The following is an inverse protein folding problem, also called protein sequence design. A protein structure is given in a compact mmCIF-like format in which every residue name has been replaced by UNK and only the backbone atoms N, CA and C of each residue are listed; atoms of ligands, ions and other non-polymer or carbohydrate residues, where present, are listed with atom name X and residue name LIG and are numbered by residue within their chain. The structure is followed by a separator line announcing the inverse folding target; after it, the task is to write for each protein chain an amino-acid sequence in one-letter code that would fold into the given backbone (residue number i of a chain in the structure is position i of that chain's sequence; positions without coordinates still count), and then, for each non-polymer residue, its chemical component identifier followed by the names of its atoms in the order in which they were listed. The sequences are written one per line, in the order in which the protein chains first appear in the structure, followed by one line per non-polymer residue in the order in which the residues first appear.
data_IF_312395926701
#
_entry.id   IF_312395926701
#
_cell.length_a   1.000
_cell.length_b   1.000
_cell.length_c   1.000
_cell.angle_alpha   90.00
_cell.angle_beta   90.00
_cell.angle_gamma   90.00
#
_symmetry.space_group_name_H-M   'P 1'
#
loop_
_entity.id
_entity.type
_entity.pdbx_description
1 polymer ?
#
# COMPACT_ATOMS: atom_id res chain seq x y z
N UNK A 1 -0.05 29.58 -2.01
CA UNK A 1 1.11 29.39 -3.07
C UNK A 1 1.53 27.84 -2.54
N UNK A 2 2.28 27.89 -1.15
CA UNK A 2 2.74 27.29 -1.15
C UNK A 2 1.79 25.29 -0.67
N UNK A 3 0.90 25.52 -0.54
CA UNK A 3 -0.16 24.61 -0.53
C UNK A 3 -0.33 24.24 -2.08
N UNK A 4 -0.64 24.85 -2.77
CA UNK A 4 -0.56 24.45 -4.39
C UNK A 4 0.77 23.49 -4.96
N UNK A 5 1.82 24.24 -4.17
CA UNK A 5 3.32 23.61 -4.79
C UNK A 5 3.42 22.31 -4.07
N UNK A 6 2.61 22.06 -2.99
CA UNK A 6 2.82 20.99 -1.83
C UNK A 6 1.97 19.80 -2.60
N UNK A 7 1.05 20.01 -2.99
CA UNK A 7 0.19 19.27 -3.77
C UNK A 7 0.81 18.95 -5.22
N UNK A 8 1.12 20.02 -6.05
CA UNK A 8 1.72 19.40 -7.16
C UNK A 8 3.01 18.56 -6.65
N UNK A 9 3.68 18.90 -6.18
CA UNK A 9 4.83 18.22 -6.33
C UNK A 9 4.34 16.33 -5.29
N UNK A 10 3.59 16.19 -4.45
CA UNK A 10 2.99 15.16 -4.01
C UNK A 10 2.11 14.49 -5.18
N UNK A 11 1.52 15.17 -5.98
CA UNK A 11 0.50 13.99 -6.95
C UNK A 11 1.61 13.81 -7.99
N UNK A 12 2.53 15.00 -8.64
CA UNK A 12 3.76 14.53 -9.51
C UNK A 12 4.59 13.45 -8.86
N UNK A 13 4.78 13.05 -7.46
CA UNK A 13 5.63 12.19 -7.26
C UNK A 13 4.45 10.72 -7.11
N UNK A 14 3.52 10.74 -7.14
CA UNK A 14 3.04 9.73 -6.83
C UNK A 14 2.14 9.47 -8.63
N UNK A 15 2.16 10.44 -9.43
CA UNK A 15 2.00 9.88 -10.74
C UNK A 15 3.35 9.46 -11.70
N UNK A 16 4.96 10.06 -10.87
CA UNK A 16 6.08 9.60 -11.11
C UNK A 16 5.93 7.92 -10.99
N UNK A 17 5.37 7.99 -9.38
CA UNK A 17 5.87 6.33 -9.02
C UNK A 17 4.97 5.61 -9.37
N UNK A 18 4.07 6.16 -9.95
CA UNK A 18 3.26 4.29 -10.36
C UNK A 18 3.67 4.43 -12.13
N UNK A 19 3.91 5.45 -12.83
CA UNK A 19 4.55 5.00 -14.38
C UNK A 19 5.55 4.51 -14.21
N UNK A 20 6.65 4.59 -13.33
CA UNK A 20 7.57 3.96 -12.96
C UNK A 20 7.45 2.45 -12.69
N UNK A 21 6.02 2.06 -12.30
CA UNK A 21 5.57 0.32 -12.06
C UNK A 21 4.73 0.12 -12.97
N UNK A 22 4.33 0.95 -14.22
CA UNK A 22 3.65 0.43 -14.70
C UNK A 22 3.99 -0.52 -15.85
N UNK A 23 3.09 -1.63 -16.51
CA UNK A 23 3.81 -2.72 -17.11
C UNK A 23 4.20 -2.42 -18.48
N UNK A 24 3.72 -0.89 -18.88
CA UNK A 24 4.59 -0.13 -20.03
C UNK A 24 5.87 0.16 -20.23
N UNK A 25 5.79 0.98 -18.81
CA UNK A 25 7.63 1.07 -18.66
C UNK A 25 8.78 0.04 -18.13
N UNK A 26 7.83 -1.38 -17.26
CA UNK A 26 8.78 -2.14 -17.82
C UNK A 26 8.97 -2.98 -18.24
N UNK A 27 8.02 -3.47 -19.25
CA UNK A 27 7.99 -4.10 -20.57
C UNK A 27 9.00 -3.81 -21.62
N UNK A 28 9.13 -2.27 -21.81
CA UNK A 28 10.20 -1.87 -22.42
C UNK A 28 11.51 -1.54 -21.96
N UNK A 29 11.67 -1.83 -20.73
CA UNK A 29 13.09 -2.31 -20.26
C UNK A 29 13.15 -3.66 -20.24
N UNK A 30 12.11 -4.72 -20.04
CA UNK A 30 12.81 -6.00 -20.60
C UNK A 30 12.74 -6.14 -21.82
N UNK A 31 11.99 -5.67 -22.96
CA UNK A 31 12.70 -5.59 -24.43
C UNK A 31 13.76 -4.80 -24.77
N UNK A 32 14.64 -4.25 -24.04
CA UNK A 32 15.87 -3.33 -23.87
C UNK A 32 16.95 -3.94 -23.28
N UNK A 33 16.85 -4.13 -22.17
CA UNK A 33 17.61 -4.32 -21.65
C UNK A 33 18.15 -5.71 -21.11
N UNK A 34 17.47 -7.06 -21.91
CA UNK A 34 17.77 -8.55 -21.28
C UNK A 34 17.95 -8.94 -19.72
N UNK A 35 19.21 -9.29 -19.75
CA UNK A 35 19.56 -9.64 -18.04
C UNK A 35 19.45 -8.63 -17.13
N UNK A 36 19.37 -7.18 -17.54
CA UNK A 36 19.62 -6.25 -16.51
C UNK A 36 18.09 -5.83 -15.87
N UNK A 37 17.10 -6.45 -16.81
CA UNK A 37 15.86 -6.40 -16.36
C UNK A 37 15.87 -6.98 -14.49
N UNK A 38 16.65 -7.75 -14.07
CA UNK A 38 16.61 -8.31 -13.00
C UNK A 38 16.53 -7.25 -11.84
N UNK A 39 17.15 -6.21 -12.07
CA UNK A 39 17.70 -4.85 -11.33
C UNK A 39 16.92 -4.11 -11.13
N UNK A 40 15.61 -3.46 -12.06
CA UNK A 40 14.63 -2.79 -12.58
C UNK A 40 13.93 -2.26 -11.02
N UNK A 41 13.26 -3.30 -10.29
CA UNK A 41 12.99 -3.20 -8.52
C UNK A 41 13.95 -2.46 -8.06
N UNK A 42 15.21 -3.05 -8.27
CA UNK A 42 16.27 -2.07 -7.20
C UNK A 42 16.52 -0.71 -7.88
N UNK A 43 16.56 -0.45 -8.98
CA UNK A 43 16.28 0.72 -9.76
C UNK A 43 15.10 1.72 -9.07
N UNK A 44 13.91 1.28 -9.54
CA UNK A 44 12.85 2.06 -9.10
C UNK A 44 12.78 1.92 -7.25
N UNK A 45 12.99 1.14 -6.88
CA UNK A 45 12.81 1.46 -4.78
C UNK A 45 13.62 2.53 -5.09
N UNK A 46 15.16 2.77 -5.62
CA UNK A 46 16.19 3.57 -4.81
C UNK A 46 15.41 5.21 -5.69
N UNK A 47 15.10 5.05 -6.99
CA UNK A 47 14.81 6.18 -7.46
C UNK A 47 13.34 6.98 -6.87
N UNK A 48 12.70 6.06 -6.54
CA UNK A 48 11.61 6.44 -5.54
C UNK A 48 11.61 7.05 -4.37
N UNK A 49 12.79 6.63 -3.71
CA UNK A 49 13.09 7.28 -2.76
C UNK A 49 14.04 8.36 -2.99
N UNK A 50 15.14 8.68 -3.60
CA UNK A 50 15.80 9.82 -4.47
C UNK A 50 14.40 10.68 -4.69
N UNK A 51 13.53 10.61 -4.80
CA UNK A 51 12.34 11.80 -5.70
C UNK A 51 11.85 12.07 -4.29
N UNK A 52 11.08 11.18 -3.86
CA UNK A 52 10.58 11.27 -2.35
C UNK A 52 11.40 12.22 -1.42
N UNK A 53 12.32 12.37 -1.16
CA UNK A 53 13.51 13.08 -0.02
C UNK A 53 13.02 14.24 -0.65
N UNK A 54 12.84 15.00 -1.73
CA UNK A 54 13.06 16.70 -1.63
C UNK A 54 11.59 16.68 -1.23
N UNK A 55 10.30 16.18 -1.98
CA UNK A 55 8.99 16.02 -1.88
C UNK A 55 9.09 16.54 0.05
N UNK A 56 9.20 15.39 1.21
CA UNK A 56 9.08 15.54 2.10
C UNK A 56 9.72 16.56 2.68
N UNK A 57 10.91 16.56 2.21
CA UNK A 57 12.07 17.97 3.12
C UNK A 57 10.91 19.10 2.67
N UNK A 58 10.30 19.62 1.44
CA UNK A 58 9.52 20.68 1.13
C UNK A 58 8.10 20.96 1.89
N UNK A 59 7.47 19.24 2.41
CA UNK A 59 6.39 19.14 3.24
C UNK A 59 6.54 19.89 4.45
N UNK A 60 7.96 19.12 5.19
CA UNK A 60 8.72 19.85 6.54
C UNK A 60 8.71 20.98 6.59
N UNK A 61 9.16 21.87 5.68
CA UNK A 61 9.71 23.16 5.93
C UNK A 61 8.56 24.14 5.94
N UNK A 62 6.73 23.84 5.52
CA UNK A 62 6.07 24.27 6.08
C UNK A 62 5.70 23.80 7.33
N UNK A 63 6.17 24.58 8.45
CA UNK A 63 5.86 24.40 9.67
C UNK A 63 4.47 25.33 9.73
N UNK A 64 3.15 24.61 10.18
CA UNK A 64 2.06 25.74 10.60
C UNK A 64 1.63 25.08 12.08
N UNK A 65 1.21 25.53 12.94
CA UNK A 65 0.44 25.33 14.09
C UNK A 65 -0.39 24.36 13.51
N UNK A 66 -0.88 22.66 14.19
CA UNK A 66 -1.81 21.70 13.99
C UNK A 66 -3.06 22.50 14.60
N UNK A 67 -3.70 22.44 13.81
CA UNK A 67 -5.35 23.01 14.28
C UNK A 67 -5.80 21.64 15.26
N UNK A 68 -5.66 20.48 14.67
CA UNK A 68 -5.96 19.12 15.44
C UNK A 68 -5.21 18.57 16.15
N UNK A 69 -5.01 18.15 17.53
CA UNK A 69 -3.80 17.53 17.87
C UNK A 69 -4.53 16.51 18.61
N UNK A 70 -3.95 14.99 18.90
CA UNK A 70 -4.04 13.83 19.69
C UNK A 70 -3.68 14.13 21.10
N UNK A 71 -4.44 14.73 21.77
CA UNK A 71 -4.38 15.27 23.00
C UNK A 71 -5.24 14.87 23.95
N UNK A 72 -5.06 14.60 25.44
CA UNK A 72 -5.97 14.17 26.80
C UNK A 72 -6.73 12.87 26.39
N UNK A 73 -7.65 12.88 26.09
CA UNK A 73 -9.23 12.01 26.20
C UNK A 73 -8.38 11.09 24.63
N UNK A 74 -8.46 11.49 23.61
CA UNK A 74 -7.96 11.41 22.25
C UNK A 74 -6.66 10.30 21.93
N UNK A 75 -5.92 10.52 23.13
CA UNK A 75 -4.63 10.09 22.76
C UNK A 75 -4.22 8.81 22.87
N UNK A 76 -5.20 7.57 24.08
CA UNK A 76 -5.49 6.35 23.34
C UNK A 76 -6.18 5.81 22.01
N UNK A 77 -7.06 7.43 21.09
CA UNK A 77 -6.86 6.34 20.20
C UNK A 77 -6.04 6.47 19.09
N UNK A 78 -5.53 7.95 19.26
CA UNK A 78 -3.96 7.94 17.88
C UNK A 78 -3.25 6.76 18.41
N UNK A 79 -2.73 6.10 19.72
CA UNK A 79 -2.37 4.92 20.17
C UNK A 79 -3.04 3.22 19.33
N UNK A 80 -4.06 3.36 19.74
CA UNK A 80 -5.41 2.39 18.78
C UNK A 80 -4.62 2.43 17.23
N UNK A 81 -4.92 3.69 17.09
CA UNK A 81 -4.65 3.99 15.57
C UNK A 81 -3.07 3.66 15.21
N UNK A 82 -2.42 3.86 15.54
CA UNK A 82 -0.68 3.44 15.36
C UNK A 82 -0.32 1.71 15.92
N UNK A 83 -0.91 1.59 16.67
CA UNK A 83 -1.24 -0.32 16.85
C UNK A 83 -1.75 -0.70 16.04
N UNK A 84 -2.71 -0.36 15.16
CA UNK A 84 -3.79 -1.14 13.87
C UNK A 84 -2.75 -0.76 12.66
N UNK A 85 -2.47 -0.06 12.44
CA UNK A 85 -1.76 0.13 11.72
C UNK A 85 -0.20 -0.45 11.59
N UNK A 86 0.37 -0.21 12.31
CA UNK A 86 1.62 -1.81 12.49
C UNK A 86 1.43 -2.88 12.27
N UNK A 87 0.27 -2.82 13.02
CA UNK A 87 -0.49 -5.12 13.22
C UNK A 87 -0.58 -5.18 12.15
N UNK A 88 -1.37 -4.88 11.05
CA UNK A 88 -1.34 -4.75 9.75
C UNK A 88 -0.22 -4.86 8.64
N UNK A 89 1.09 -4.03 9.21
CA UNK A 89 2.01 -4.02 8.26
C UNK A 89 2.78 -5.17 8.83
N UNK A 90 2.71 -5.76 10.50
CA UNK A 90 3.69 -6.67 10.64
C UNK A 90 3.26 -8.50 10.44
N UNK A 91 1.62 -8.17 10.34
CA UNK A 91 0.99 -9.35 9.85
C UNK A 91 1.09 -9.68 8.16
N UNK A 92 1.15 -8.43 7.61
CA UNK A 92 1.60 -8.18 6.02
C UNK A 92 2.86 -8.78 6.02
N UNK A 93 3.86 -8.15 6.31
CA UNK A 93 5.51 -8.82 6.10
C UNK A 93 5.41 -10.28 6.46
N UNK A 94 4.41 -10.73 7.54
CA UNK A 94 4.60 -12.13 7.21
C UNK A 94 4.55 -13.05 6.29
N UNK A 95 3.62 -12.48 5.69
CA UNK A 95 3.09 -13.13 4.47
C UNK A 95 3.61 -12.86 3.72
N UNK A 96 4.08 -11.29 3.18
CA UNK A 96 4.91 -11.08 1.93
C UNK A 96 6.48 -10.97 2.14
N UNK A 97 7.10 -12.07 1.82
CA UNK A 97 8.65 -11.74 2.50
C UNK A 97 9.24 -10.42 1.79
N UNK A 98 9.76 -9.81 2.72
CA UNK A 98 10.69 -8.46 2.60
C UNK A 98 11.58 -8.81 1.23
N UNK A 99 11.99 -10.24 0.82
CA UNK A 99 12.66 -10.00 -0.22
C UNK A 99 12.16 -9.77 -1.27
N UNK A 100 11.01 -10.49 -1.97
CA UNK A 100 10.20 -9.74 -2.85
C UNK A 100 9.61 -8.44 -3.18
N UNK A 101 9.59 -7.57 -1.94
CA UNK A 101 9.38 -6.27 -1.59
C UNK A 101 10.38 -5.89 -1.72
N UNK A 102 11.41 -6.13 -1.54
CA UNK A 102 13.10 -5.38 -2.65
C UNK A 102 13.39 -5.84 -3.86
N UNK A 103 12.45 -6.81 -4.22
CA UNK A 103 13.08 -7.27 -6.12
C UNK A 103 14.36 -8.36 -5.70
N UNK A 104 14.64 -8.74 -4.65
CA UNK A 104 15.96 -9.43 -4.25
C UNK A 104 15.08 -11.21 -4.72
N UNK A 105 14.15 -11.52 -4.69
CA UNK A 105 13.38 -12.76 -4.78
C UNK A 105 13.51 -13.01 -5.92
N UNK A 106 13.07 -12.14 -7.00
CA UNK A 106 13.03 -11.87 -8.54
C UNK A 106 14.81 -12.60 -9.17
N UNK A 107 15.52 -12.09 -7.86
CA UNK A 107 17.00 -12.84 -8.53
C UNK A 107 17.23 -13.97 -8.21
N UNK A 108 16.49 -14.74 -6.99
CA UNK A 108 16.75 -15.94 -6.47
C UNK A 108 16.10 -17.52 -7.05
N UNK A 109 15.13 -16.89 -7.45
CA UNK A 109 13.53 -18.20 -7.42
C UNK A 109 12.69 -18.00 -8.53
N UNK A 110 12.46 -18.39 -9.71
CA UNK A 110 11.26 -18.84 -10.79
C UNK A 110 9.82 -18.90 -10.13
N UNK A 111 9.84 -18.61 -8.83
CA UNK A 111 8.24 -19.00 -7.93
C UNK A 111 7.56 -17.47 -8.82
N UNK A 112 6.68 -18.02 -9.78
CA UNK A 112 6.41 -16.65 -10.41
C UNK A 112 4.65 -16.23 -9.25
N UNK A 113 4.46 -16.84 -8.45
CA UNK A 113 2.81 -16.40 -7.72
C UNK A 113 3.05 -16.73 -6.22
N UNK A 114 3.25 -15.14 -5.86
CA UNK A 114 3.40 -15.27 -3.98
C UNK A 114 2.37 -15.26 -3.48
N UNK A 115 1.09 -15.16 -4.42
CA UNK A 115 -0.04 -15.67 -3.62
C UNK A 115 -1.00 -16.59 -3.91
N UNK A 116 -0.21 -18.01 -4.68
CA UNK A 116 -0.64 -19.69 -4.20
C UNK A 116 -0.03 -19.73 -3.79
N UNK A 117 -0.49 -20.54 -2.75
CA UNK A 117 -0.46 -21.73 -1.49
C UNK A 117 0.51 -23.13 -2.74
N UNK A 118 1.25 -23.62 -1.74
CA UNK A 118 1.71 -24.95 -2.05
C UNK A 118 0.62 -25.57 -3.30
N UNK A 119 0.03 -25.69 -3.30
CA UNK A 119 -1.42 -26.19 -4.15
C UNK A 119 -1.82 -25.45 -5.20
N UNK A 120 -1.12 -24.20 -5.65
CA UNK A 120 -1.73 -23.48 -6.74
C UNK A 120 -2.96 -22.67 -6.16
N UNK A 121 -3.23 -22.36 -4.72
CA UNK A 121 -4.75 -21.91 -4.70
C UNK A 121 -4.03 -20.47 -3.76
N UNK A 122 -5.09 -19.68 -4.11
CA UNK A 122 -4.91 -18.12 -2.99
C UNK A 122 -4.98 -18.61 -1.30
N UNK A 123 -3.56 -18.15 -1.39
CA UNK A 123 -3.18 -18.20 0.30
C UNK A 123 -4.64 -16.94 1.22
N UNK A 124 -5.23 -18.04 1.55
CA UNK A 124 -6.56 -17.21 2.31
C UNK A 124 -6.44 -17.25 3.86
N UNK A 125 -4.68 -17.53 4.33
CA UNK A 125 -4.78 -18.12 5.77
C UNK A 125 -4.00 -16.62 6.43
N UNK A 126 -4.33 -16.76 7.67
CA UNK A 126 -4.18 -15.80 8.53
C UNK A 126 -4.75 -14.41 8.12
N UNK A 127 -3.49 -13.40 8.25
CA UNK A 127 -4.18 -11.86 8.06
C UNK A 127 -4.93 -11.81 6.63
N UNK A 128 -4.49 -12.58 5.11
CA UNK A 128 -4.83 -12.43 4.15
C UNK A 128 -6.03 -12.88 4.31
N UNK A 129 -6.69 -13.81 4.85
CA UNK A 129 -8.14 -14.09 5.69
C UNK A 129 -9.09 -13.43 5.84
N UNK A 130 -8.51 -12.28 6.37
CA UNK A 130 -9.59 -11.18 7.13
C UNK A 130 -9.66 -9.62 5.98
N UNK A 131 -8.37 -9.40 5.40
CA UNK A 131 -8.14 -8.52 4.61
C UNK A 131 -6.93 -8.41 3.41
N UNK A 132 -7.29 -8.78 1.94
CA UNK A 132 -6.66 -8.48 1.04
C UNK A 132 -5.74 -8.18 0.95
N UNK A 133 -5.22 -6.78 1.31
CA UNK A 133 -4.48 -6.02 1.03
C UNK A 133 -3.79 -5.11 2.20
N UNK A 134 -3.21 -5.92 3.07
CA UNK A 134 -2.65 -5.38 5.01
C UNK A 134 -2.03 -4.65 4.68
N UNK A 135 -1.08 -4.12 3.86
CA UNK A 135 -0.10 -3.22 3.94
C UNK A 135 -1.42 -1.96 3.86
N UNK A 136 -1.76 -1.82 2.72
CA UNK A 136 -2.58 -1.10 2.09
C UNK A 136 -3.68 -0.55 3.10
N UNK A 137 -3.91 -1.50 3.88
CA UNK A 137 -5.09 -1.32 5.07
C UNK A 137 -4.20 -0.42 6.37
N UNK A 138 -3.00 -1.15 6.41
CA UNK A 138 -2.16 -0.53 7.76
C UNK A 138 -1.56 1.19 7.30
N UNK A 139 -1.87 1.34 5.61
CA UNK A 139 -1.00 3.36 5.82
C UNK A 139 -2.38 3.85 5.79
N UNK A 140 -3.79 3.70 6.40
CA UNK A 140 -4.70 4.66 6.56
C UNK A 140 -4.67 5.11 7.71
N UNK A 141 -4.10 4.32 9.20
CA UNK A 141 -4.44 4.53 10.58
C UNK A 141 -3.26 5.32 10.89
N UNK A 142 -2.19 4.68 10.10
CA UNK A 142 -1.01 5.22 9.86
C UNK A 142 -0.91 6.39 9.46
N UNK A 143 -1.45 7.29 8.32
CA UNK A 143 -1.58 8.45 7.91
C UNK A 143 -2.22 9.47 9.09
N UNK A 144 -3.59 8.62 9.47
CA UNK A 144 -4.69 9.72 10.18
C UNK A 144 -4.01 10.08 11.41
N UNK A 145 -3.42 8.59 12.07
CA UNK A 145 -2.82 8.65 13.52
C UNK A 145 -1.89 10.30 14.18
N UNK A 146 -1.07 10.92 12.81
CA UNK A 146 -0.18 12.25 13.10
C UNK A 146 -1.26 13.28 13.62
N UNK A 147 -1.24 14.60 14.03
CA UNK A 147 -1.63 15.96 14.20
C UNK A 147 -1.65 16.66 12.95
N UNK A 148 -2.98 17.11 12.70
CA UNK A 148 -3.26 17.67 11.60
C UNK A 148 -3.55 19.25 11.29
N UNK A 149 -2.03 19.39 10.30
CA UNK A 149 -2.18 20.72 9.99
C UNK A 149 -2.77 20.84 8.85
N UNK A 150 -2.85 22.00 7.80
CA UNK A 150 -3.35 21.97 6.54
C UNK A 150 -2.01 20.86 5.77
N UNK A 151 -1.26 21.29 5.62
CA UNK A 151 0.28 20.47 4.98
C UNK A 151 -0.60 18.98 5.26
N UNK A 152 -0.15 18.39 5.90
CA UNK A 152 -0.64 17.23 6.50
C UNK A 152 -1.66 16.52 6.21
N UNK A 153 -3.11 17.20 6.23
CA UNK A 153 -4.61 17.45 5.95
C UNK A 153 -4.75 16.99 4.16
N UNK A 154 -3.65 17.98 3.80
CA UNK A 154 -3.61 18.16 1.73
C UNK A 154 -2.48 15.93 2.01
N UNK A 155 -1.62 16.27 2.22
CA UNK A 155 -1.17 14.79 2.15
C UNK A 155 -1.55 13.80 2.74
N UNK A 156 -2.63 13.76 3.12
CA UNK A 156 -3.16 12.19 3.74
C UNK A 156 -4.22 12.27 3.53
N UNK A 157 -4.92 13.23 2.37
CA UNK A 157 -6.15 13.24 1.27
C UNK A 157 -5.26 12.71 0.01
N UNK A 158 -4.27 13.35 -0.93
CA UNK A 158 -3.73 12.80 -1.89
C UNK A 158 -3.65 10.98 -1.24
N UNK A 159 -2.71 10.77 -0.50
CA UNK A 159 -1.43 9.28 -0.07
C UNK A 159 -3.30 8.54 0.42
N UNK A 160 -4.54 8.74 0.82
CA UNK A 160 -5.65 8.20 0.70
C UNK A 160 -5.81 8.18 -0.58
N UNK A 161 -6.27 8.90 -1.35
CA UNK A 161 -6.45 8.32 -2.69
C UNK A 161 -5.53 7.94 -3.55
N UNK A 162 -4.42 8.39 -3.53
CA UNK A 162 -3.26 7.32 -4.23
C UNK A 162 -3.37 5.72 -3.90
N UNK A 163 -3.31 5.84 -2.25
CA UNK A 163 -3.39 4.29 -1.96
C UNK A 163 -4.75 3.32 -2.64
N UNK A 164 -6.01 3.92 -2.45
CA UNK A 164 -7.37 3.58 -2.58
C UNK A 164 -7.20 2.88 -4.30
N UNK A 165 -6.69 4.27 -4.94
CA UNK A 165 -6.35 3.92 -6.48
C UNK A 165 -5.87 3.00 -6.90
N UNK A 166 -4.20 2.55 -5.81
CA UNK A 166 -3.42 1.63 -6.45
C UNK A 166 -3.68 0.56 -6.18
N UNK A 167 -4.73 0.05 -5.33
CA UNK A 167 -5.29 -1.02 -4.57
C UNK A 167 -6.37 -1.39 -5.56
N UNK A 168 -6.94 -0.43 -6.21
CA UNK A 168 -8.11 -1.14 -7.29
C UNK A 168 -7.34 -1.34 -8.47
N UNK A 169 -6.14 -0.96 -9.20
CA UNK A 169 -5.31 -1.42 -10.11
C UNK A 169 -5.14 -2.34 -9.77
N UNK A 170 -4.31 -2.63 -8.63
CA UNK A 170 -3.87 -4.16 -8.38
C UNK A 170 -5.12 -5.19 -8.31
N UNK A 171 -6.03 -4.92 -7.69
CA UNK A 171 -7.25 -5.93 -8.05
C UNK A 171 -7.24 -6.14 -9.16
N UNK A 172 -7.72 -5.12 -10.12
CA UNK A 172 -7.43 -5.36 -11.94
C UNK A 172 -6.60 -6.79 -12.16
N UNK A 173 -5.48 -6.21 -11.92
CA UNK A 173 -4.34 -7.19 -12.24
C UNK A 173 -4.29 -8.76 -12.20
N UNK A 174 -4.83 -8.68 -10.66
CA UNK A 174 -5.21 -10.00 -10.31
C UNK A 174 -6.22 -10.65 -10.98
N UNK A 175 -7.49 -9.91 -10.54
CA UNK A 175 -8.58 -10.41 -11.75
C UNK A 175 -7.93 -10.80 -13.00
N UNK A 176 -7.20 -10.69 -14.00
CA UNK A 176 -6.64 -10.34 -15.12
C UNK A 176 -5.71 -12.19 -14.94
N UNK A 177 -4.79 -11.91 -14.14
CA UNK A 177 -4.04 -12.75 -13.91
C UNK A 177 -4.69 -14.40 -13.03
N UNK A 178 -5.70 -14.40 -12.47
CA UNK A 178 -6.35 -15.58 -11.61
C UNK A 178 -7.73 -15.85 -11.89
N UNK A 179 -8.19 -15.06 -12.56
CA UNK A 179 -9.90 -14.70 -13.21
C UNK A 179 -10.53 -15.30 -11.76
N UNK A 180 -11.58 -16.50 -12.47
CA UNK A 180 -12.91 -16.77 -11.61
C UNK A 180 -11.95 -17.32 -9.99
N UNK A 181 -10.79 -18.09 -9.60
CA UNK A 181 -10.06 -18.12 -8.29
C UNK A 181 -10.43 -16.77 -7.56
N UNK A 182 -9.82 -15.53 -7.99
CA UNK A 182 -9.27 -14.48 -7.45
C UNK A 182 -11.22 -13.85 -7.01
N UNK A 183 -12.16 -14.01 -8.19
CA UNK A 183 -13.34 -13.42 -7.88
C UNK A 183 -13.76 -14.31 -6.65
N UNK A 184 -13.84 -15.50 -6.95
CA UNK A 184 -14.20 -16.26 -5.16
C UNK A 184 -13.63 -15.93 -4.27
N UNK A 185 -12.50 -15.31 -4.23
CA UNK A 185 -11.76 -14.58 -3.00
C UNK A 185 -12.33 -13.50 -2.30
N UNK A 186 -12.68 -12.72 -3.47
CA UNK A 186 -13.05 -11.48 -3.07
C UNK A 186 -14.38 -11.40 -2.64
N UNK A 187 -15.02 -12.77 -2.71
CA UNK A 187 -16.30 -12.21 -2.35
C UNK A 187 -15.97 -13.15 -0.71
N UNK A 188 -15.27 -13.79 -0.30
CA UNK A 188 -14.62 -13.81 0.68
C UNK A 188 -13.99 -13.09 1.71
N UNK A 189 -13.42 -12.62 1.41
CA UNK A 189 -12.21 -11.95 2.44
C UNK A 189 -12.74 -9.97 1.79
N UNK A 190 -12.48 -9.49 2.50
CA UNK A 190 -12.76 -8.11 2.23
C UNK A 190 -11.21 -7.38 2.08
N UNK A 191 -11.39 -6.06 1.07
CA UNK A 191 -10.56 -5.62 0.41
C UNK A 191 -9.72 -4.75 1.28
N UNK A 192 -10.09 -3.83 2.40
CA UNK A 192 -9.12 -2.83 3.46
C UNK A 192 -9.34 -3.35 4.78
N UNK A 193 -11.10 -2.97 5.03
CA UNK A 193 -11.61 -3.22 6.12
C UNK A 193 -11.58 -4.34 6.39
N UNK A 194 -11.64 -5.04 7.66
CA UNK A 194 -12.02 -6.48 7.87
C UNK A 194 -13.39 -6.67 8.22
N UNK A 195 -14.77 -6.20 7.74
CA UNK A 195 -16.02 -6.12 7.64
C UNK A 195 -16.61 -8.20 7.42
N UNK A 196 -16.13 -8.45 6.19
CA UNK A 196 -16.45 -9.60 6.42
C UNK A 196 -16.06 -10.95 7.21
N UNK A 197 -14.62 -10.48 7.66
CA UNK A 197 -14.52 -11.42 8.79
C UNK A 197 -15.30 -11.14 10.23
N UNK A 198 -14.94 -9.96 10.51
CA UNK A 198 -16.07 -9.70 11.56
C UNK A 198 -17.33 -10.08 11.97
N UNK A 199 -18.06 -10.16 10.64
CA UNK A 199 -19.44 -10.69 10.36
C UNK A 199 -19.35 -11.95 10.32
N UNK A 200 -18.29 -12.88 9.93
CA UNK A 200 -18.73 -14.19 10.11
C UNK A 200 -17.73 -14.92 11.92
N UNK A 201 -17.02 -13.77 12.22
CA UNK A 201 -16.25 -14.09 13.59
C UNK A 201 -17.49 -14.61 14.50
N UNK A 202 -18.43 -13.08 14.68
CA UNK A 202 -19.28 -12.54 15.32
C UNK A 202 -20.53 -12.83 14.82
N UNK A 203 -20.91 -13.74 14.16
CA UNK A 203 -21.79 -14.22 13.64
C UNK A 203 -23.35 -13.00 13.69
N UNK A 204 -22.96 -12.21 13.04
CA UNK A 204 -23.68 -10.84 12.34
C UNK A 204 -24.28 -11.38 11.52
N UNK A 205 -25.75 -11.81 11.35
CA UNK A 205 -26.55 -12.05 10.25
C UNK A 205 -26.56 -10.48 9.31
N UNK A 206 -25.78 -11.05 8.39
CA UNK A 206 -25.93 -9.81 7.27
C UNK A 206 -27.31 -9.19 6.97
N UNK A 207 -27.98 -7.88 7.33
CA UNK A 207 -28.81 -7.09 6.81
C UNK A 207 -29.40 -7.63 5.43
#
# INVERSE_FOLDING_TARGET
MQYFILSFLWIAFCVLHSALISVTFTGFIQNKAGRLSRYHRLFYNIFSIVTLIPVVIYSLSIKEPPFFVWSGYLLPVKYLLLFTGILFFVLGARHYSFSHFIGLAQIKSDSKHILMNKSGKLSSRGILGAVRHPFYAGIFPLLWASDLDISALIINIILSIYTLTGTLLEERKLILEFGDAYRAYQQKVSMLFPLKWLIKTFGIKSI
#
